data_IF_414860124386
#
_entry.id   IF_414860124386
#
_cell.length_a   1.000
_cell.length_b   1.000
_cell.length_c   1.000
_cell.angle_alpha   90.00
_cell.angle_beta   90.00
_cell.angle_gamma   90.00
#
_symmetry.space_group_name_H-M   'P 1'
#
loop_
_entity.id
_entity.type
_entity.pdbx_description
1 polymer ?
#
# COMPACT_ATOMS: atom_id res chain seq x y z
N UNK A 1 -9.17 31.65 -28.26
CA UNK A 1 -8.11 31.56 -28.73
C UNK A 1 -7.02 32.46 -27.79
N UNK A 2 -7.30 33.53 -27.34
CA UNK A 2 -6.40 34.07 -26.91
C UNK A 2 -5.99 33.99 -25.48
N UNK A 3 -7.34 33.43 -24.99
CA UNK A 3 -7.07 32.53 -23.09
C UNK A 3 -5.96 31.79 -23.13
N UNK A 4 -5.87 30.75 -24.25
CA UNK A 4 -4.80 29.51 -24.74
C UNK A 4 -3.22 30.32 -24.87
N UNK A 5 -3.23 31.73 -24.86
CA UNK A 5 -2.03 32.31 -25.02
C UNK A 5 -1.46 33.04 -24.24
N UNK A 6 -2.48 33.42 -23.08
CA UNK A 6 -1.92 33.93 -21.87
C UNK A 6 -1.68 32.93 -20.87
N UNK A 7 -2.14 31.43 -20.80
CA UNK A 7 -2.12 30.85 -19.99
C UNK A 7 -0.14 29.84 -20.32
N UNK A 8 0.53 30.55 -21.72
CA UNK A 8 1.45 29.99 -22.17
C UNK A 8 2.80 30.92 -22.01
N UNK A 9 2.49 31.86 -21.51
CA UNK A 9 3.19 33.33 -20.96
C UNK A 9 3.79 33.09 -19.79
N UNK A 10 2.61 32.72 -18.50
CA UNK A 10 2.81 32.32 -17.09
C UNK A 10 3.80 31.55 -17.02
N UNK A 11 4.04 30.58 -17.84
CA UNK A 11 4.97 29.49 -17.19
C UNK A 11 6.62 29.96 -17.83
N UNK A 12 7.26 30.52 -17.78
CA UNK A 12 8.68 30.70 -17.80
C UNK A 12 9.21 29.34 -16.71
N UNK A 13 9.42 28.54 -16.86
CA UNK A 13 9.84 27.17 -16.08
C UNK A 13 11.51 27.50 -15.49
N UNK A 14 11.04 28.40 -14.69
CA UNK A 14 12.27 28.43 -13.63
C UNK A 14 12.77 26.92 -12.89
N UNK A 15 13.91 26.81 -12.75
CA UNK A 15 14.18 25.53 -12.30
C UNK A 15 13.25 24.70 -11.22
N UNK A 16 12.54 25.35 -10.55
CA UNK A 16 11.97 24.85 -9.45
C UNK A 16 10.53 24.06 -10.34
N UNK A 17 10.05 24.45 -11.22
CA UNK A 17 8.77 23.70 -11.94
C UNK A 17 9.63 22.02 -12.31
N UNK A 18 10.59 22.40 -12.76
CA UNK A 18 10.95 20.61 -12.73
C UNK A 18 11.56 19.71 -11.59
N UNK A 19 11.65 20.37 -10.01
CA UNK A 19 11.75 19.74 -8.70
C UNK A 19 10.45 19.40 -8.15
N UNK A 20 9.76 20.60 -8.54
CA UNK A 20 8.03 19.83 -8.03
C UNK A 20 7.64 18.30 -8.32
N UNK A 21 7.93 17.90 -9.05
CA UNK A 21 7.71 16.06 -9.56
C UNK A 21 8.15 15.22 -8.50
N UNK A 22 9.55 15.82 -8.48
CA UNK A 22 10.57 14.77 -7.73
C UNK A 22 10.01 14.80 -6.46
N UNK A 23 9.28 16.19 -5.82
CA UNK A 23 9.27 15.73 -4.06
C UNK A 23 7.74 15.39 -4.41
N UNK A 24 7.11 14.61 -5.35
CA UNK A 24 6.13 13.70 -4.81
C UNK A 24 6.37 12.38 -4.88
N UNK A 25 7.84 12.20 -5.04
CA UNK A 25 8.32 10.15 -5.40
C UNK A 25 8.15 10.16 -3.89
N UNK A 26 8.82 10.94 -3.00
CA UNK A 26 8.77 10.75 -1.31
C UNK A 26 7.74 10.64 -0.96
N UNK A 27 6.14 11.47 -0.73
CA UNK A 27 5.48 10.94 0.07
C UNK A 27 4.37 9.17 -0.57
N UNK A 28 4.78 9.10 -1.86
CA UNK A 28 3.96 8.23 -2.96
C UNK A 28 4.78 7.06 -2.27
N UNK A 29 6.12 6.62 -2.31
CA UNK A 29 6.90 5.43 -1.35
C UNK A 29 6.85 5.75 -0.32
N UNK A 30 6.38 6.65 0.61
CA UNK A 30 6.78 7.03 2.21
C UNK A 30 5.20 6.40 2.68
N UNK A 31 4.15 6.72 1.77
CA UNK A 31 2.25 6.18 1.94
C UNK A 31 2.32 4.82 1.50
N UNK A 32 3.00 4.09 0.21
CA UNK A 32 3.12 2.49 -0.26
C UNK A 32 3.94 1.63 0.91
N UNK A 33 4.66 2.37 1.89
CA UNK A 33 5.59 1.65 2.95
C UNK A 33 5.22 1.26 3.57
N UNK A 34 4.18 2.60 4.22
CA UNK A 34 3.25 2.39 5.52
C UNK A 34 2.06 1.93 4.87
N UNK A 35 1.46 1.92 4.03
CA UNK A 35 0.38 0.63 3.48
C UNK A 35 0.99 -0.67 3.35
N UNK A 36 1.96 -0.93 3.20
CA UNK A 36 2.81 -2.74 2.86
C UNK A 36 2.96 -2.94 4.74
N UNK A 37 3.72 -1.81 5.05
CA UNK A 37 3.90 -2.50 6.62
C UNK A 37 2.32 -2.98 7.65
N UNK A 38 1.60 -2.01 6.64
CA UNK A 38 0.18 -1.97 8.08
C UNK A 38 0.50 -2.24 9.06
N UNK A 39 -0.42 -3.27 10.27
CA UNK A 39 -0.25 -3.11 11.53
C UNK A 39 1.06 -3.52 12.39
N UNK A 40 2.06 -4.25 11.64
CA UNK A 40 3.27 -3.97 11.72
C UNK A 40 4.47 -3.27 12.62
N UNK A 41 3.59 -1.96 11.79
CA UNK A 41 4.74 -0.83 12.14
C UNK A 41 4.36 -0.30 13.68
N UNK A 42 5.17 -0.10 14.77
CA UNK A 42 4.89 0.23 16.09
C UNK A 42 4.97 1.73 16.17
N UNK A 43 4.65 2.24 14.97
CA UNK A 43 4.63 3.78 14.99
C UNK A 43 3.76 4.56 15.59
N UNK A 44 3.90 5.14 17.01
CA UNK A 44 2.97 5.43 17.78
C UNK A 44 2.31 6.95 17.67
N UNK A 45 2.77 7.29 16.08
CA UNK A 45 2.25 8.68 15.44
C UNK A 45 1.09 8.32 14.59
N UNK A 46 0.67 6.78 13.96
CA UNK A 46 -0.03 6.44 13.26
C UNK A 46 -0.82 5.02 13.55
N UNK A 47 -1.51 4.83 14.84
CA UNK A 47 -2.32 3.77 15.27
C UNK A 47 -3.02 3.30 14.47
N UNK A 48 -3.36 2.27 14.47
CA UNK A 48 -4.50 1.33 13.51
C UNK A 48 -4.70 1.24 12.12
N UNK A 49 -3.49 1.23 11.68
CA UNK A 49 -3.12 0.92 10.20
C UNK A 49 -3.26 -0.64 9.73
N UNK A 50 -4.93 -1.15 9.78
CA UNK A 50 -5.13 -2.56 9.12
C UNK A 50 -6.48 -2.35 8.07
N UNK A 51 -6.11 -3.03 7.16
CA UNK A 51 -7.20 -3.54 6.08
C UNK A 51 -8.48 -3.84 7.13
N UNK A 52 -8.35 -4.64 7.97
CA UNK A 52 -9.55 -5.57 8.27
C UNK A 52 -9.14 -5.68 10.38
N UNK A 53 -10.21 -5.39 11.06
CA UNK A 53 -10.37 -5.86 12.63
C UNK A 53 -11.29 -6.66 12.36
N UNK A 54 -10.90 -7.98 13.37
CA UNK A 54 -12.01 -8.82 13.34
C UNK A 54 -12.08 -8.93 15.10
N UNK A 55 -13.03 -8.65 15.86
CA UNK A 55 -13.56 -9.23 16.89
C UNK A 55 -14.58 -9.89 17.15
N UNK A 56 -14.24 -10.58 18.29
CA UNK A 56 -15.33 -11.49 18.51
C UNK A 56 -16.66 -11.22 19.23
N UNK A 57 -17.82 -11.37 18.83
CA UNK A 57 -19.46 -11.23 19.10
C UNK A 57 -19.05 -11.14 20.81
N UNK A 58 -20.01 -9.74 20.97
CA UNK A 58 -20.31 -9.30 22.79
C UNK A 58 -20.73 -9.89 23.78
N UNK A 59 -21.01 -11.65 23.02
CA UNK A 59 -21.61 -12.02 24.40
C UNK A 59 -20.41 -13.00 24.85
N UNK A 60 -19.42 -12.98 24.19
CA UNK A 60 -17.87 -13.61 24.11
C UNK A 60 -17.12 -12.83 25.49
N UNK A 61 -16.38 -13.86 26.40
CA UNK A 61 -15.52 -12.68 27.41
C UNK A 61 -14.14 -12.75 27.26
N UNK A 62 -13.86 -12.63 25.74
CA UNK A 62 -12.23 -12.77 25.74
C UNK A 62 -12.58 -10.75 24.84
N UNK A 63 -11.85 -10.28 25.63
CA UNK A 63 -11.85 -8.58 24.20
C UNK A 63 -10.20 -8.47 23.85
N UNK A 64 -10.13 -9.51 22.73
CA UNK A 64 -9.16 -10.05 21.81
C UNK A 64 -9.71 -9.43 20.52
N UNK A 65 -8.41 -8.70 19.83
CA UNK A 65 -8.78 -8.37 18.58
C UNK A 65 -7.93 -8.86 17.64
N UNK A 66 -8.34 -9.00 16.91
CA UNK A 66 -7.07 -9.55 15.37
C UNK A 66 -7.21 -8.34 14.50
N UNK A 67 -6.13 -7.76 14.03
CA UNK A 67 -5.96 -7.15 13.02
C UNK A 67 -4.84 -7.24 12.09
N UNK A 68 -5.59 -7.71 10.81
CA UNK A 68 -4.60 -7.96 9.76
C UNK A 68 -4.62 -7.29 8.37
N UNK A 69 -3.09 -6.53 8.47
CA UNK A 69 -2.24 -6.05 7.07
C UNK A 69 -2.40 -6.44 6.23
N UNK A 70 -1.64 -5.85 4.83
CA UNK A 70 -0.71 -6.40 3.57
C UNK A 70 -0.21 -7.88 3.96
N UNK A 71 1.27 -7.67 4.97
CA UNK A 71 1.96 -8.62 5.15
C UNK A 71 2.52 -9.20 6.87
N UNK A 72 1.40 -8.57 7.11
CA UNK A 72 1.07 -9.10 9.21
C UNK A 72 -0.16 -9.05 9.48
N UNK A 73 0.08 -9.61 10.67
CA UNK A 73 -1.23 -9.86 11.27
C UNK A 73 -0.53 -9.14 12.99
N UNK A 74 -1.47 -8.78 13.81
CA UNK A 74 -1.65 -8.18 15.07
C UNK A 74 -2.64 -8.78 15.84
N UNK A 75 -2.42 -9.13 17.13
CA UNK A 75 -3.15 -9.62 18.15
C UNK A 75 -3.27 -8.70 19.07
N UNK A 76 -4.25 -8.00 19.40
CA UNK A 76 -4.58 -7.29 20.94
C UNK A 76 -5.06 -7.86 21.65
N UNK A 77 -4.79 -8.49 23.06
CA UNK A 77 -5.20 -8.83 24.12
C UNK A 77 -5.82 -8.13 25.49
N UNK A 78 -5.99 -6.62 25.11
CA UNK A 78 -6.49 -5.60 25.64
C UNK A 78 -5.54 -4.99 26.93
N UNK A 79 -4.16 -5.47 26.90
CA UNK A 79 -3.36 -4.87 27.46
C UNK A 79 -1.69 -4.37 26.33
N UNK A 80 -1.64 -5.63 25.44
CA UNK A 80 -0.38 -5.58 24.84
C UNK A 80 -0.93 -5.79 23.16
N UNK A 81 -0.69 -4.95 22.38
CA UNK A 81 -0.37 -5.46 20.76
C UNK A 81 0.91 -6.35 20.23
N UNK A 82 0.59 -7.28 20.00
CA UNK A 82 1.35 -8.43 19.22
C UNK A 82 1.70 -8.50 17.54
N UNK A 83 2.46 -8.49 17.17
CA UNK A 83 2.65 -8.07 15.83
C UNK A 83 3.37 -9.34 14.74
N UNK A 84 3.15 -10.00 13.81
CA UNK A 84 3.95 -11.11 13.63
C UNK A 84 3.61 -11.14 11.74
N UNK A 85 4.63 -11.32 10.88
CA UNK A 85 4.56 -11.70 9.64
C UNK A 85 3.54 -12.63 9.41
N UNK A 86 2.39 -12.94 8.80
CA UNK A 86 1.42 -14.03 8.15
C UNK A 86 2.49 -14.44 6.92
N UNK A 87 3.28 -14.38 6.82
CA UNK A 87 4.16 -15.25 5.03
C UNK A 87 4.34 -16.70 6.28
N UNK A 88 3.30 -17.38 5.53
CA UNK A 88 4.28 -18.76 5.88
C UNK A 88 3.93 -19.45 6.69
N UNK A 89 3.51 -19.13 7.89
CA UNK A 89 3.19 -19.22 9.21
C UNK A 89 2.04 -20.02 9.44
N UNK A 90 1.81 -21.07 9.90
CA UNK A 90 0.79 -22.42 10.32
C UNK A 90 0.00 -21.55 11.70
N UNK A 91 -1.41 -21.28 11.36
CA UNK A 91 -2.30 -20.85 12.63
C UNK A 91 -1.65 -21.20 13.75
N UNK A 92 -1.66 -22.70 14.07
CA UNK A 92 -0.91 -22.70 15.38
C UNK A 92 -0.09 -21.46 16.00
N UNK A 93 0.92 -21.53 15.05
CA UNK A 93 2.22 -20.73 15.42
C UNK A 93 1.90 -19.67 15.82
N UNK A 94 0.79 -19.04 14.58
CA UNK A 94 0.85 -17.48 14.80
C UNK A 94 0.00 -17.44 15.71
N UNK A 95 -0.96 -17.87 16.57
CA UNK A 95 -1.80 -17.87 17.58
C UNK A 95 -1.23 -18.02 18.27
N UNK A 96 -0.62 -18.79 18.78
CA UNK A 96 0.67 -19.02 19.77
C UNK A 96 1.41 -17.72 20.47
N UNK A 97 1.79 -17.50 18.90
CA UNK A 97 2.80 -15.68 18.87
C UNK A 97 1.94 -14.51 19.15
N UNK A 98 0.86 -14.59 18.55
CA UNK A 98 0.24 -13.22 18.59
C UNK A 98 -0.82 -13.20 20.68
N UNK A 99 -1.20 -14.59 20.64
CA UNK A 99 -1.71 -14.59 22.35
C UNK A 99 -1.07 -15.61 23.27
N UNK A 100 -0.29 -15.23 23.81
CA UNK A 100 0.75 -16.63 24.69
C UNK A 100 0.01 -16.75 25.67
N UNK A 101 -0.35 -15.51 26.38
CA UNK A 101 -1.71 -16.04 27.75
C UNK A 101 -2.38 -17.29 27.58
N UNK A 102 -3.27 -17.08 26.60
CA UNK A 102 -3.88 -18.46 26.11
C UNK A 102 -3.79 -19.67 25.61
N UNK A 103 -2.30 -19.90 25.05
CA UNK A 103 -1.15 -21.16 25.52
C UNK A 103 -1.04 -21.60 26.33
N UNK A 104 -0.71 -20.81 27.66
CA UNK A 104 -0.03 -21.17 28.91
C UNK A 104 -1.32 -21.41 29.96
N UNK A 105 -2.40 -21.05 29.98
CA UNK A 105 -3.30 -21.51 31.48
C UNK A 105 -4.27 -22.65 31.68
N UNK A 106 -3.58 -23.29 30.81
CA UNK A 106 -3.82 -24.59 30.88
C UNK A 106 -3.18 -25.30 32.10
N UNK A 107 -3.06 -25.20 33.63
CA UNK A 107 -2.48 -25.16 34.83
C UNK A 107 -3.92 -26.43 35.25
N UNK A 108 -3.38 -27.66 34.72
CA UNK A 108 -4.22 -28.17 35.60
C UNK A 108 -3.75 -29.94 35.10
N UNK A 109 -2.76 -30.32 35.57
CA UNK A 109 -2.05 -32.38 34.95
C UNK A 109 -2.04 -32.70 33.85
N UNK A 110 -2.06 -31.60 32.75
CA UNK A 110 -1.81 -32.29 31.62
C UNK A 110 -0.28 -32.24 31.30
N UNK A 111 0.12 -33.65 30.74
CA UNK A 111 1.58 -33.07 30.01
C UNK A 111 1.82 -32.68 28.45
N UNK A 112 0.95 -31.97 27.91
CA UNK A 112 0.65 -31.58 26.61
C UNK A 112 0.24 -30.38 26.77
N UNK A 113 0.86 -29.32 25.84
CA UNK A 113 0.68 -27.83 25.48
C UNK A 113 -0.88 -27.75 24.91
N UNK A 114 -1.89 -27.45 25.49
CA UNK A 114 -2.89 -26.69 25.41
C UNK A 114 -3.34 -26.22 24.34
N UNK A 115 -3.77 -26.94 23.25
CA UNK A 115 -4.36 -26.24 22.42
C UNK A 115 -5.08 -24.82 22.53
N UNK A 116 -4.63 -23.79 21.99
CA UNK A 116 -5.64 -21.97 22.06
C UNK A 116 -7.26 -22.62 21.69
N UNK A 117 -8.02 -21.88 22.09
CA UNK A 117 -9.63 -21.81 22.15
C UNK A 117 -9.63 -22.59 20.51
N UNK A 118 -10.62 -22.90 20.02
CA UNK A 118 -10.54 -23.54 18.48
C UNK A 118 -11.27 -21.78 18.21
N UNK A 119 -12.16 -20.93 18.97
CA UNK A 119 -12.85 -19.88 18.11
C UNK A 119 -11.20 -18.78 18.13
N UNK A 120 -10.57 -18.79 18.40
CA UNK A 120 -9.58 -18.10 18.43
C UNK A 120 -8.67 -18.42 17.12
N UNK A 121 -8.28 -19.79 16.93
CA UNK A 121 -7.68 -20.44 15.70
C UNK A 121 -8.74 -20.20 14.31
N UNK A 122 -10.07 -20.29 14.52
CA UNK A 122 -10.95 -20.07 13.35
C UNK A 122 -10.56 -18.65 13.13
N UNK A 123 -10.80 -17.50 14.08
CA UNK A 123 -10.52 -15.86 13.48
C UNK A 123 -9.17 -16.30 12.79
N UNK A 124 -8.25 -16.31 13.34
CA UNK A 124 -6.42 -16.34 12.86
C UNK A 124 -6.68 -16.96 11.37
N UNK A 125 -7.29 -17.97 11.60
CA UNK A 125 -7.40 -18.73 9.87
C UNK A 125 -8.25 -17.80 9.12
N UNK A 126 -9.13 -17.76 9.47
CA UNK A 126 -10.12 -16.70 8.55
C UNK A 126 -9.24 -15.37 8.18
N UNK A 127 -8.49 -14.62 9.27
CA UNK A 127 -7.40 -13.57 8.90
C UNK A 127 -6.62 -13.69 7.72
N UNK A 128 -5.61 -14.87 7.61
CA UNK A 128 -5.12 -15.41 6.82
C UNK A 128 -5.90 -15.92 5.75
N UNK A 129 -6.90 -16.86 5.45
CA UNK A 129 -7.55 -16.68 4.30
C UNK A 129 -7.85 -15.18 3.26
N UNK A 130 -8.65 -14.68 4.24
CA UNK A 130 -8.99 -13.10 3.81
C UNK A 130 -7.75 -12.87 3.26
N UNK A 131 -6.81 -12.45 3.67
CA UNK A 131 -5.46 -11.45 3.45
C UNK A 131 -5.07 -12.06 2.15
N UNK A 132 -4.64 -13.26 1.72
CA UNK A 132 -4.06 -14.28 1.04
C UNK A 132 -5.09 -14.07 -0.28
N UNK A 133 -6.06 -14.45 -0.24
CA UNK A 133 -7.18 -14.51 -1.06
C UNK A 133 -7.79 -13.34 -1.85
N UNK A 134 -7.79 -12.21 -1.05
CA UNK A 134 -8.61 -10.76 -1.19
C UNK A 134 -7.97 -10.17 -1.36
N UNK A 135 -7.04 -9.39 -0.46
CA UNK A 135 -5.57 -8.59 -0.44
C UNK A 135 -4.34 -8.87 -1.13
N UNK A 136 -4.51 -10.09 -1.75
CA UNK A 136 -3.41 -10.29 -2.82
C UNK A 136 -2.54 -9.44 -3.45
N UNK A 137 -1.26 -9.30 -3.56
CA UNK A 137 0.08 -8.93 -3.56
C UNK A 137 -0.22 -7.35 -4.90
N UNK A 138 -1.68 -6.95 -5.63
CA UNK A 138 -1.92 -6.15 -6.38
C UNK A 138 -0.89 -4.76 -5.96
N UNK A 139 -1.43 -4.48 -4.29
CA UNK A 139 -0.68 -3.50 -3.95
C UNK A 139 0.83 -3.22 -3.85
N UNK A 140 1.52 -4.10 -3.62
CA UNK A 140 2.90 -4.37 -3.87
C UNK A 140 3.31 -4.46 -5.25
N UNK A 141 2.83 -5.47 -6.33
CA UNK A 141 3.14 -5.23 -7.33
C UNK A 141 2.88 -3.77 -8.35
N UNK A 142 1.81 -3.11 -7.95
CA UNK A 142 1.61 -1.42 -8.19
C UNK A 142 3.20 -1.38 -7.77
N UNK A 143 3.81 -1.17 -6.39
CA UNK A 143 4.73 -0.34 -5.34
C UNK A 143 6.29 -1.09 -6.77
N UNK A 144 6.02 -2.27 -6.81
CA UNK A 144 7.10 -2.71 -7.49
C UNK A 144 6.94 -2.10 -8.76
N UNK A 145 6.38 -2.21 -9.79
CA UNK A 145 6.16 -1.38 -11.11
C UNK A 145 6.65 0.14 -10.94
N UNK A 146 6.12 0.45 -9.93
CA UNK A 146 5.96 2.03 -9.58
C UNK A 146 7.43 2.28 -9.58
N UNK A 147 8.48 1.74 -8.69
CA UNK A 147 10.33 1.37 -8.51
C UNK A 147 10.86 1.05 -10.13
N UNK A 148 10.08 0.53 -10.63
CA UNK A 148 10.70 0.33 -11.98
C UNK A 148 10.81 1.52 -13.07
N UNK A 149 9.52 2.07 -12.97
CA UNK A 149 9.72 3.20 -13.59
C UNK A 149 9.60 4.39 -13.55
N UNK A 150 10.72 4.12 -12.20
CA UNK A 150 11.54 5.45 -11.90
C UNK A 150 12.70 5.42 -11.97
N UNK A 151 13.20 3.84 -12.20
CA UNK A 151 14.52 3.53 -12.62
C UNK A 151 14.42 3.96 -14.58
N UNK A 152 13.33 3.30 -14.75
CA UNK A 152 13.01 3.76 -16.28
C UNK A 152 13.44 5.41 -16.73
N UNK A 153 12.95 6.10 -16.12
CA UNK A 153 12.44 7.48 -15.97
C UNK A 153 13.76 8.29 -15.71
N UNK A 154 14.72 7.70 -14.73
CA UNK A 154 15.98 8.18 -14.46
C UNK A 154 17.30 8.06 -15.48
N UNK A 155 17.18 6.57 -16.19
CA UNK A 155 17.85 5.86 -17.24
C UNK A 155 17.50 6.85 -18.79
N UNK A 156 15.95 7.18 -18.80
CA UNK A 156 15.71 7.92 -19.68
C UNK A 156 16.21 9.21 -19.68
N UNK A 157 16.14 10.35 -18.56
CA UNK A 157 16.52 11.88 -18.44
C UNK A 157 18.03 11.58 -18.58
N UNK A 158 18.94 9.98 -18.04
CA UNK A 158 20.23 10.50 -18.92
C UNK A 158 20.25 10.53 -20.19
N UNK A 159 19.97 9.11 -21.27
CA UNK A 159 20.12 8.85 -21.94
C UNK A 159 19.54 10.91 -23.05
N UNK A 160 18.55 11.49 -22.62
CA UNK A 160 17.97 12.59 -22.70
C UNK A 160 19.42 13.84 -23.00
N UNK A 161 20.25 13.44 -21.50
CA UNK A 161 21.45 14.65 -21.12
C UNK A 161 22.74 14.51 -21.98
N UNK A 162 23.01 13.09 -22.14
CA UNK A 162 24.14 12.70 -22.98
C UNK A 162 23.40 11.27 -24.21
N UNK A 163 22.87 12.11 -25.23
CA UNK A 163 22.52 11.56 -26.09
C UNK A 163 23.08 11.05 -27.16
N UNK A 164 23.39 9.60 -27.39
CA UNK A 164 23.96 8.68 -28.33
C UNK A 164 23.45 8.61 -29.48
N UNK A 165 24.13 9.45 -30.39
CA UNK A 165 23.72 9.24 -32.24
C UNK A 165 23.21 7.84 -32.60
N UNK A 166 24.06 7.24 -31.97
CA UNK A 166 24.00 5.61 -32.98
C UNK A 166 22.95 4.98 -32.41
N UNK A 167 22.14 4.93 -31.28
CA UNK A 167 20.87 4.53 -30.58
C UNK A 167 19.83 5.10 -30.72
N UNK A 168 18.92 5.84 -31.59
CA UNK A 168 17.78 6.33 -31.06
C UNK A 168 16.40 5.50 -31.06
N UNK A 169 16.87 3.77 -31.16
CA UNK A 169 15.85 2.96 -30.64
C UNK A 169 15.87 2.78 -29.18
N UNK A 170 16.83 3.13 -28.36
CA UNK A 170 16.86 3.05 -26.68
C UNK A 170 15.53 3.79 -26.25
N UNK A 171 16.09 5.15 -26.20
CA UNK A 171 15.12 6.51 -25.92
C UNK A 171 14.00 6.03 -26.27
N UNK A 172 13.20 5.40 -27.26
CA UNK A 172 12.16 5.20 -28.01
C UNK A 172 11.62 3.78 -26.89
N UNK A 173 12.17 3.34 -26.34
CA UNK A 173 12.14 2.08 -25.89
C UNK A 173 12.35 2.52 -24.61
N UNK A 174 12.79 2.98 -23.77
CA UNK A 174 12.74 3.62 -22.11
C UNK A 174 11.88 4.90 -22.06
N UNK A 175 11.07 5.25 -23.03
CA UNK A 175 10.36 6.28 -22.87
C UNK A 175 8.65 5.49 -23.07
N UNK A 176 8.84 4.87 -24.15
CA UNK A 176 7.48 3.44 -23.49
C UNK A 176 7.14 2.73 -22.16
N UNK A 177 8.29 2.57 -21.83
CA UNK A 177 8.60 1.81 -20.84
C UNK A 177 8.14 2.51 -19.64
N UNK A 178 8.86 3.65 -19.62
CA UNK A 178 8.86 4.80 -18.06
C UNK A 178 7.44 5.50 -17.75
N UNK A 179 6.85 5.81 -19.61
CA UNK A 179 4.88 6.14 -19.32
C UNK A 179 4.20 4.17 -18.88
N UNK A 180 4.33 3.38 -19.64
CA UNK A 180 3.69 1.80 -19.53
C UNK A 180 3.96 1.52 -18.72
N UNK A 181 5.06 1.96 -17.68
CA UNK A 181 4.87 1.11 -16.40
C UNK A 181 4.40 2.22 -15.18
N UNK A 182 4.35 3.60 -15.18
CA UNK A 182 3.97 4.58 -14.19
C UNK A 182 2.63 4.73 -14.28
N UNK A 183 2.16 4.56 -15.59
CA UNK A 183 0.28 4.32 -16.24
C UNK A 183 0.13 3.10 -15.66
N UNK A 184 0.81 1.88 -15.57
CA UNK A 184 0.15 0.61 -14.63
C UNK A 184 0.19 0.66 -13.64
N UNK A 185 1.26 1.13 -12.84
CA UNK A 185 1.10 1.36 -11.57
C UNK A 185 -0.03 2.17 -10.75
N UNK A 186 0.01 3.10 -11.65
CA UNK A 186 -0.87 4.33 -10.94
C UNK A 186 -2.46 3.77 -10.86
N UNK A 187 -2.47 2.81 -11.88
CA UNK A 187 -4.06 2.24 -12.50
C UNK A 187 -4.31 0.87 -11.39
N UNK A 188 -2.97 0.12 -11.22
CA UNK A 188 -3.25 -1.15 -10.00
C UNK A 188 -3.10 -0.37 -8.55
N UNK A 189 -2.76 1.06 -7.90
CA UNK A 189 -2.64 1.82 -6.92
C UNK A 189 -4.49 1.94 -7.36
N UNK A 190 -5.33 2.38 -8.11
CA UNK A 190 -6.88 2.75 -8.12
C UNK A 190 -6.90 1.47 -7.73
N UNK A 191 -7.12 0.34 -8.79
CA UNK A 191 -7.55 -0.68 -8.69
C UNK A 191 -7.74 -1.18 -6.89
N UNK A 192 -6.58 -1.12 -6.35
CA UNK A 192 -6.29 -1.54 -5.06
C UNK A 192 -7.21 -0.31 -4.22
N UNK A 193 -6.82 0.66 -4.32
CA UNK A 193 -7.70 1.29 -3.49
C UNK A 193 -9.16 1.30 -3.36
N UNK A 194 -9.67 0.94 -4.55
CA UNK A 194 -11.10 0.74 -4.86
C UNK A 194 -11.91 -0.17 -4.71
N UNK A 195 -11.05 -1.60 -4.66
CA UNK A 195 -11.17 -2.54 -4.15
C UNK A 195 -11.13 -2.82 -2.67
N UNK A 196 -10.35 -2.22 -1.94
CA UNK A 196 -10.35 -2.21 -0.48
C UNK A 196 -11.52 -1.35 -0.06
N UNK A 197 -12.01 -0.20 -0.47
CA UNK A 197 -13.26 0.55 0.13
C UNK A 197 -14.12 -0.22 -0.22
N UNK A 198 -14.59 -1.26 -1.57
CA UNK A 198 -15.59 -2.13 -1.72
C UNK A 198 -15.77 -3.08 -0.76
N UNK A 199 -14.57 -3.60 -0.50
CA UNK A 199 -14.35 -5.16 0.12
C UNK A 199 -14.47 -4.82 1.72
N UNK A 200 -14.21 -3.43 1.61
CA UNK A 200 -14.42 -3.18 3.96
C UNK A 200 -15.96 -2.80 3.25
N UNK A 201 -16.48 -2.29 2.48
CA UNK A 201 -18.48 -2.13 2.95
C UNK A 201 -18.70 -3.57 2.69
N UNK A 202 -18.13 -4.34 1.91
CA UNK A 202 -19.24 -5.34 2.06
C UNK A 202 -18.88 -6.24 3.10
N UNK A 203 -17.98 -6.26 4.17
CA UNK A 203 -17.49 -6.90 5.28
C UNK A 203 -18.28 -6.77 6.44
N UNK A 204 -18.22 -5.09 6.10
CA UNK A 204 -18.88 -4.81 7.12
C UNK A 204 -20.46 -4.67 7.28
N UNK A 205 -20.85 -4.62 5.96
CA UNK A 205 -22.45 -4.78 6.05
C UNK A 205 -22.79 -6.28 6.41
N UNK A 206 -22.02 -7.15 5.69
CA UNK A 206 -22.12 -8.54 6.11
C UNK A 206 -21.81 -9.14 7.76
N UNK A 207 -21.11 -8.12 8.35
CA UNK A 207 -21.13 -8.39 9.65
C UNK A 207 -22.18 -8.41 10.64
N UNK A 208 -23.00 -7.21 10.01
CA UNK A 208 -23.59 -6.52 11.04
C UNK A 208 -25.02 -7.42 10.54
N UNK A 209 -25.17 -7.84 9.39
CA UNK A 209 -26.41 -8.57 8.91
C UNK A 209 -26.59 -10.13 10.06
N UNK A 210 -25.23 -10.77 9.75
CA UNK A 210 -24.80 -11.98 10.60
C UNK A 210 -25.28 -11.75 12.42
N UNK A 211 -26.13 -11.02 12.69
CA UNK A 211 -26.41 -10.84 14.02
C UNK A 211 -26.23 -12.54 14.87
N UNK A 212 -26.11 -13.27 14.12
CA UNK A 212 -25.67 -14.56 14.78
C UNK A 212 -24.25 -14.73 14.62
N UNK A 213 -23.52 -14.37 13.74
CA UNK A 213 -21.89 -14.78 13.59
C UNK A 213 -21.54 -14.17 14.86
N UNK A 214 -20.46 -15.18 15.32
CA UNK A 214 -19.33 -14.82 16.25
C UNK A 214 -18.59 -14.07 16.18
N UNK A 215 -18.34 -13.70 15.12
CA UNK A 215 -16.88 -12.61 14.75
C UNK A 215 -17.52 -11.33 14.04
N UNK A 216 -17.47 -10.01 14.69
CA UNK A 216 -17.69 -8.90 14.09
C UNK A 216 -16.52 -8.51 13.21
N UNK A 217 -16.59 -7.43 11.84
CA UNK A 217 -15.44 -7.04 11.22
C UNK A 217 -15.85 -5.81 10.89
N UNK A 218 -14.52 -5.17 11.05
CA UNK A 218 -14.21 -3.42 11.08
C UNK A 218 -12.94 -3.53 9.83
N UNK A 219 -13.84 -2.72 8.98
CA UNK A 219 -12.31 -2.49 8.03
C UNK A 219 -11.60 -0.78 8.42
N UNK A 220 -10.37 -1.16 7.88
CA UNK A 220 -9.79 0.15 8.53
C UNK A 220 -9.56 1.18 7.71
N UNK A 221 -10.32 2.78 7.92
CA UNK A 221 -10.43 3.34 7.46
C UNK A 221 -9.02 4.23 7.20
N UNK A 222 -8.29 3.82 7.81
CA UNK A 222 -6.56 4.45 7.75
C UNK A 222 -5.96 4.44 6.74
N UNK A 223 -6.03 2.93 6.17
CA UNK A 223 -5.34 2.27 5.08
C UNK A 223 -5.96 2.40 3.73
N UNK A 224 -7.11 2.74 3.97
CA UNK A 224 -8.18 3.10 2.66
C UNK A 224 -7.48 5.12 2.02
N UNK A 225 -7.70 5.92 3.11
CA UNK A 225 -6.97 7.17 3.33
C UNK A 225 -5.75 7.13 2.60
N UNK A 226 -5.09 6.26 3.08
CA UNK A 226 -3.10 6.28 2.77
C UNK A 226 -3.36 5.68 1.70
N UNK A 227 -4.23 5.00 0.65
CA UNK A 227 -4.15 4.34 -0.69
C UNK A 227 -4.56 5.79 -1.72
N UNK A 228 -5.43 5.89 -1.24
CA UNK A 228 -6.33 7.29 -2.30
C UNK A 228 -5.36 8.31 -2.39
N UNK A 229 -4.70 8.47 -1.21
CA UNK A 229 -4.08 9.65 -1.04
C UNK A 229 -2.31 9.21 -2.09
N UNK A 230 -2.14 7.70 -1.87
CA UNK A 230 -0.81 7.24 -3.02
C UNK A 230 -1.09 7.37 -4.32
N UNK A 231 -2.53 6.65 -4.74
CA UNK A 231 -3.25 7.33 -6.32
C UNK A 231 -3.10 8.61 -6.35
N UNK A 232 -3.59 9.58 -5.53
CA UNK A 232 -3.22 10.80 -6.10
C UNK A 232 -2.20 11.40 -6.04
N UNK A 233 -1.06 11.34 -5.18
CA UNK A 233 0.33 11.69 -5.58
C UNK A 233 0.69 11.07 -6.87
N UNK A 234 0.63 9.53 -7.05
CA UNK A 234 0.95 9.24 -8.05
C UNK A 234 0.25 9.26 -9.31
N UNK A 235 -1.10 9.93 -9.52
CA UNK A 235 -1.77 9.98 -10.94
C UNK A 235 -0.92 11.29 -11.21
N UNK A 236 -0.61 12.71 -9.88
CA UNK A 236 -0.26 13.82 -10.13
C UNK A 236 1.40 13.98 -10.88
N UNK A 237 2.07 13.19 -10.47
CA UNK A 237 3.49 12.30 -10.47
C UNK A 237 3.54 12.24 -12.75
N UNK A 238 2.54 11.08 -12.35
CA UNK A 238 2.74 10.14 -14.05
C UNK A 238 1.87 11.39 -15.00
N UNK A 239 1.47 12.47 -14.61
CA UNK A 239 0.31 13.27 -15.40
C UNK A 239 1.72 14.28 -15.79
N UNK A 240 2.43 15.12 -14.54
CA UNK A 240 3.62 15.77 -14.80
C UNK A 240 4.83 14.95 -15.57
N UNK A 241 4.92 13.91 -15.68
CA UNK A 241 6.29 13.00 -16.13
C UNK A 241 6.62 13.52 -17.71
N UNK A 242 5.85 13.68 -18.39
CA UNK A 242 5.53 14.02 -20.00
C UNK A 242 6.35 16.12 -20.09
N UNK A 243 6.13 16.06 -18.74
CA UNK A 243 6.61 18.03 -18.67
C UNK A 243 7.72 17.79 -18.20
N UNK A 244 8.48 16.78 -18.07
CA UNK A 244 9.32 17.00 -16.89
C UNK A 244 10.54 16.39 -18.17
N UNK A 245 10.01 15.75 -18.98
CA UNK A 245 11.28 15.09 -20.17
C UNK A 245 11.07 15.77 -20.98
N UNK A 246 10.50 16.84 -21.54
CA UNK A 246 10.47 18.04 -22.44
C UNK A 246 11.83 17.97 -22.62
N UNK A 247 13.10 18.09 -23.58
CA UNK A 247 13.92 18.80 -23.26
C UNK A 247 13.63 20.15 -23.19
N UNK A 248 13.69 20.94 -22.48
CA UNK A 248 13.44 22.11 -22.37
C UNK A 248 14.60 22.62 -23.40
N UNK A 249 14.63 23.45 -24.47
CA UNK A 249 14.76 24.90 -25.06
C UNK A 249 16.15 25.16 -24.22
N UNK A 250 16.92 25.11 -23.68
CA UNK A 250 18.28 25.39 -23.71
C UNK A 250 19.52 25.10 -24.29
N UNK A 251 18.66 24.34 -25.94
CA UNK A 251 19.95 24.45 -27.10
C UNK A 251 19.94 25.58 -27.93
N UNK A 252 18.22 26.55 -27.81
CA UNK A 252 18.37 27.53 -28.55
C UNK A 252 18.92 28.91 -28.06
N UNK A 253 19.85 28.84 -26.94
CA UNK A 253 20.83 29.89 -26.80
C UNK A 253 22.42 29.25 -26.73
N UNK A 254 22.77 28.49 -27.46
CA UNK A 254 23.83 27.88 -27.58
C UNK A 254 23.89 28.00 -29.57
N UNK A 255 22.79 27.90 -30.16
CA UNK A 255 21.90 28.16 -31.38
C UNK A 255 22.29 29.34 -32.14
N UNK A 256 22.64 30.39 -31.14
CA UNK A 256 22.28 32.04 -31.14
C UNK A 256 23.33 32.82 -30.14
N UNK A 257 24.70 31.86 -30.07
CA UNK A 257 26.38 32.20 -29.90
C UNK A 257 26.85 31.60 -30.89
#
# INVERSE_FOLDING_TARGET
MVLFKLAKMFIKPTSTIRLAPCVLIIPIILFQALSLSGCVSTSPAIPDIYIVSLEPAKNTSLPVEVRVGYFGICGDDGEIVRCQSSAGGDVNIVTNSLFPKFANNATGNATRPAAPPSELQDIVATAIQIQSRIFGSIFAGASFFFFIGIIFLFLYKRDNANPNPDKPRRSAILRRGTYGLLYLSTGLVFATALATTEAGGVLQFSSQAASSSAIFMHAGRTIQVLQWMTFGFAMIFTATVPILVRPGIVQTVKDFV
#
